data_IF_740799224738
#
_entry.id   IF_740799224738
#
_cell.length_a   1.000
_cell.length_b   1.000
_cell.length_c   1.000
_cell.angle_alpha   90.00
_cell.angle_beta   90.00
_cell.angle_gamma   90.00
#
_symmetry.space_group_name_H-M   'P 1'
#
loop_
_entity.id
_entity.type
_entity.pdbx_description
1 polymer ?
#
# COMPACT_ATOMS: atom_id res chain seq x y z
N UNK A 1 -2.50 -28.36 20.37
CA UNK A 1 -3.65 -28.37 19.48
C UNK A 1 -4.30 -29.74 20.12
N UNK A 2 -5.21 -29.58 20.91
CA UNK A 2 -5.96 -30.76 20.69
C UNK A 2 -7.40 -30.49 19.75
N UNK A 3 -7.26 -31.76 19.10
CA UNK A 3 -8.45 -31.62 17.70
C UNK A 3 -9.37 -32.22 18.42
N UNK A 4 -9.57 -33.26 19.48
CA UNK A 4 -10.72 -33.83 20.51
C UNK A 4 -11.78 -34.19 21.10
N UNK A 5 -11.73 -32.64 21.89
CA UNK A 5 -13.31 -32.41 22.69
C UNK A 5 -14.12 -31.47 22.07
N UNK A 6 -13.61 -30.44 21.43
CA UNK A 6 -14.69 -29.28 20.83
C UNK A 6 -14.49 -28.44 21.93
N UNK A 7 -13.88 -28.27 23.13
CA UNK A 7 -14.29 -27.52 24.43
C UNK A 7 -13.29 -26.24 24.06
N UNK A 8 -12.39 -26.15 23.02
CA UNK A 8 -11.94 -24.56 23.10
C UNK A 8 -12.84 -23.42 23.03
N UNK A 9 -12.83 -22.49 23.37
CA UNK A 9 -13.61 -21.19 22.70
C UNK A 9 -13.04 -20.42 21.06
N UNK A 10 -12.34 -21.45 20.18
CA UNK A 10 -11.47 -21.01 19.58
C UNK A 10 -12.42 -21.38 18.01
N UNK A 11 -13.16 -20.83 17.59
CA UNK A 11 -13.92 -20.88 16.36
C UNK A 11 -13.34 -21.92 15.17
N UNK A 12 -13.68 -22.12 14.46
CA UNK A 12 -12.51 -22.51 13.12
C UNK A 12 -12.90 -21.03 12.65
N UNK A 13 -11.64 -20.72 11.61
CA UNK A 13 -10.66 -19.91 11.23
C UNK A 13 -12.66 -19.59 10.22
N UNK A 14 -13.24 -18.49 10.12
CA UNK A 14 -14.19 -18.18 9.53
C UNK A 14 -13.84 -18.38 8.32
N UNK A 15 -14.48 -19.47 7.58
CA UNK A 15 -14.35 -19.04 6.13
C UNK A 15 -14.73 -18.12 5.27
N UNK A 16 -14.13 -17.29 4.66
CA UNK A 16 -14.11 -16.08 4.32
C UNK A 16 -14.32 -16.17 2.90
N UNK A 17 -15.12 -16.32 2.29
CA UNK A 17 -15.13 -15.77 0.73
C UNK A 17 -14.74 -14.66 0.28
N UNK A 18 -13.41 -15.10 -0.43
CA UNK A 18 -12.82 -14.04 -1.09
C UNK A 18 -12.96 -13.84 -2.33
N UNK A 19 -13.46 -12.77 -2.80
CA UNK A 19 -13.31 -12.44 -4.43
C UNK A 19 -12.09 -11.47 -4.93
N UNK A 20 -11.53 -12.30 -6.13
CA UNK A 20 -10.72 -11.75 -6.83
C UNK A 20 -10.98 -11.31 -8.01
N UNK A 21 -10.36 -9.68 -8.05
CA UNK A 21 -10.48 -8.98 -9.02
C UNK A 21 -9.35 -8.66 -9.97
N UNK A 22 -9.54 -8.83 -11.50
CA UNK A 22 -8.13 -8.10 -11.63
C UNK A 22 -8.60 -6.48 -12.30
N UNK A 23 -8.12 -5.79 -11.73
CA UNK A 23 -8.28 -4.70 -11.54
C UNK A 23 -8.08 -3.97 -13.05
N UNK A 24 -6.87 -4.67 -13.84
CA UNK A 24 -6.38 -4.04 -14.88
C UNK A 24 -7.57 -4.17 -16.10
N UNK A 25 -8.31 -4.86 -16.21
CA UNK A 25 -9.40 -5.23 -16.59
C UNK A 25 -10.66 -5.15 -16.24
N UNK A 26 -10.93 -4.60 -15.56
CA UNK A 26 -12.01 -4.05 -14.96
C UNK A 26 -13.01 -2.98 -15.61
N UNK A 27 -13.94 -3.11 -15.55
CA UNK A 27 -14.88 -2.17 -16.53
C UNK A 27 -16.36 -1.97 -16.01
N UNK A 28 -16.83 -0.97 -15.35
CA UNK A 28 -15.72 0.61 -15.71
C UNK A 28 -14.40 0.63 -14.64
N UNK A 29 -13.67 1.37 -15.05
CA UNK A 29 -12.06 1.53 -14.77
C UNK A 29 -12.31 2.15 -13.13
N UNK A 30 -11.78 1.61 -11.85
CA UNK A 30 -11.91 2.58 -10.87
C UNK A 30 -11.29 3.74 -11.11
N UNK A 31 -12.15 4.94 -10.90
CA UNK A 31 -11.56 6.16 -10.55
C UNK A 31 -11.49 7.04 -9.30
N UNK A 32 -10.53 7.62 -8.94
CA UNK A 32 -10.34 8.11 -7.56
C UNK A 32 -11.37 8.72 -6.62
N UNK A 33 -12.60 9.56 -7.30
CA UNK A 33 -13.32 10.07 -6.56
C UNK A 33 -14.30 8.96 -6.00
N UNK A 34 -15.02 7.85 -7.18
CA UNK A 34 -15.96 6.83 -6.78
C UNK A 34 -15.37 5.78 -5.80
N UNK A 35 -14.34 5.58 -6.07
CA UNK A 35 -13.60 4.30 -5.65
C UNK A 35 -12.15 4.32 -4.76
N UNK A 36 -12.07 5.31 -4.48
CA UNK A 36 -10.64 6.04 -3.41
C UNK A 36 -9.89 5.22 -3.96
N UNK A 37 -9.22 4.80 -5.17
CA UNK A 37 -8.45 4.59 -5.99
C UNK A 37 -8.26 4.68 -7.75
N UNK A 38 -7.42 4.45 -8.25
CA UNK A 38 -7.52 4.88 -9.97
C UNK A 38 -5.68 3.75 -10.50
N UNK A 39 -6.54 3.48 -11.99
CA UNK A 39 -4.97 3.19 -12.52
C UNK A 39 -4.52 3.47 -13.21
N UNK A 40 -3.57 4.43 -13.46
CA UNK A 40 -2.82 5.34 -14.45
C UNK A 40 -1.76 4.47 -15.00
N UNK A 41 -1.63 4.54 -16.51
CA UNK A 41 -0.29 4.23 -17.06
C UNK A 41 0.56 4.99 -17.47
N UNK A 42 1.86 4.99 -17.09
CA UNK A 42 2.64 5.70 -17.15
C UNK A 42 3.91 5.21 -17.65
N UNK A 43 4.80 5.75 -18.83
CA UNK A 43 6.48 5.61 -18.84
C UNK A 43 7.25 5.84 -17.81
N UNK A 44 8.12 5.01 -16.88
CA UNK A 44 8.63 5.55 -16.38
C UNK A 44 10.33 5.65 -16.92
N UNK A 45 10.88 6.23 -16.75
CA UNK A 45 12.52 6.62 -16.89
C UNK A 45 13.44 5.21 -17.07
N UNK A 46 12.89 4.63 -15.66
CA UNK A 46 13.60 3.42 -15.46
C UNK A 46 13.74 2.30 -16.42
N UNK A 47 14.31 1.53 -16.81
CA UNK A 47 14.47 0.50 -17.27
C UNK A 47 13.68 -0.81 -16.70
N UNK A 48 13.32 -1.76 -17.73
CA UNK A 48 12.87 -3.24 -16.55
C UNK A 48 14.22 -3.97 -16.00
N UNK A 49 15.11 -3.72 -16.22
CA UNK A 49 16.39 -4.61 -15.24
C UNK A 49 16.69 -3.37 -14.11
N UNK A 50 16.83 -2.33 -14.55
CA UNK A 50 16.75 -1.32 -13.52
C UNK A 50 15.92 -1.04 -12.40
N UNK A 51 14.67 -1.61 -12.67
CA UNK A 51 13.34 -1.47 -11.79
C UNK A 51 13.58 -3.13 -10.96
N UNK A 52 13.82 -3.99 -11.90
CA UNK A 52 14.42 -5.11 -10.95
C UNK A 52 15.35 -5.44 -10.45
N UNK A 53 16.56 -3.96 -10.18
CA UNK A 53 17.84 -4.45 -9.58
C UNK A 53 17.50 -3.93 -8.16
N UNK A 54 16.51 -3.38 -7.53
CA UNK A 54 15.99 -3.08 -6.31
C UNK A 54 16.70 -3.97 -5.04
N UNK A 55 17.32 -4.86 -4.94
CA UNK A 55 17.73 -5.93 -4.24
C UNK A 55 18.88 -5.31 -3.99
N UNK A 56 19.83 -5.12 -4.81
CA UNK A 56 21.23 -3.92 -4.42
C UNK A 56 21.21 -2.45 -3.70
N UNK A 57 22.39 -1.93 -2.37
CA UNK A 57 21.87 -0.85 -2.57
C UNK A 57 21.94 0.56 -3.61
N UNK A 58 22.42 0.39 -4.83
CA UNK A 58 22.47 0.96 -5.88
C UNK A 58 21.31 0.92 -6.55
N UNK A 59 20.88 -0.25 -6.79
CA UNK A 59 19.21 -0.13 -7.56
C UNK A 59 18.36 0.17 -6.69
N UNK A 60 18.24 -0.04 -5.47
CA UNK A 60 17.65 0.68 -4.75
C UNK A 60 17.20 2.53 -4.59
N UNK A 61 18.62 2.94 -4.66
CA UNK A 61 18.81 3.85 -4.85
C UNK A 61 18.49 4.78 -6.42
N UNK A 62 19.05 3.94 -6.91
CA UNK A 62 18.10 4.04 -8.75
C UNK A 62 16.65 4.15 -8.52
N UNK A 63 16.12 3.56 -8.10
CA UNK A 63 14.83 3.41 -7.64
C UNK A 63 13.96 4.31 -6.86
N UNK A 64 14.45 5.26 -5.91
CA UNK A 64 14.36 5.96 -5.07
C UNK A 64 14.34 7.36 -5.73
N UNK A 65 15.18 7.35 -6.96
CA UNK A 65 15.24 8.07 -7.78
C UNK A 65 14.10 9.02 -8.65
N UNK A 66 13.23 7.84 -9.19
CA UNK A 66 11.53 7.60 -9.57
C UNK A 66 10.67 8.51 -8.73
N UNK A 67 11.36 8.35 -7.47
CA UNK A 67 10.12 9.23 -6.46
C UNK A 67 9.76 10.62 -7.18
N UNK A 68 10.69 11.04 -7.64
CA UNK A 68 10.35 12.59 -7.86
C UNK A 68 9.81 12.23 -9.54
N UNK A 69 9.84 11.81 -10.08
CA UNK A 69 8.99 11.69 -11.36
C UNK A 69 7.54 10.95 -11.16
N UNK A 70 7.13 9.78 -10.33
CA UNK A 70 5.73 9.73 -9.60
C UNK A 70 5.36 11.15 -8.80
N UNK A 71 6.08 12.09 -8.16
CA UNK A 71 5.52 12.94 -7.60
C UNK A 71 5.15 13.54 -8.96
N UNK A 72 5.51 14.09 -9.77
CA UNK A 72 5.32 14.86 -10.67
C UNK A 72 3.98 14.65 -11.44
N UNK A 73 4.42 13.41 -11.56
CA UNK A 73 2.82 12.37 -11.93
C UNK A 73 1.73 12.68 -11.57
N UNK A 74 1.79 12.22 -10.21
CA UNK A 74 0.83 12.79 -9.01
C UNK A 74 0.35 14.25 -9.32
N UNK A 75 0.97 15.40 -9.41
CA UNK A 75 0.93 16.18 -8.82
C UNK A 75 -0.46 16.75 -10.49
N UNK A 76 0.35 16.50 -11.33
CA UNK A 76 0.21 16.73 -12.76
C UNK A 76 -1.55 15.91 -12.89
N UNK A 77 -1.51 14.56 -12.33
CA UNK A 77 -3.53 14.01 -12.42
C UNK A 77 -4.04 14.55 -11.51
N UNK A 78 -3.66 15.20 -10.46
CA UNK A 78 -4.21 15.71 -9.03
C UNK A 78 -4.72 16.78 -8.94
N UNK A 79 -4.16 17.61 -9.82
CA UNK A 79 -3.68 19.01 -9.77
C UNK A 79 -3.04 19.94 -8.15
N UNK A 80 -2.71 18.50 -7.98
CA UNK A 80 -1.96 18.99 -6.11
C UNK A 80 -0.58 19.82 -5.88
N UNK A 81 -0.77 20.94 -5.35
CA UNK A 81 0.44 21.74 -5.83
C UNK A 81 1.49 20.97 -4.64
N UNK A 82 1.70 20.06 -3.33
CA UNK A 82 2.79 19.49 -3.08
C UNK A 82 2.34 17.91 -2.88
N UNK A 83 3.30 16.79 -3.23
CA UNK A 83 3.27 15.74 -3.36
C UNK A 83 4.72 15.17 -2.03
N UNK A 84 4.04 14.61 -1.63
CA UNK A 84 5.17 13.58 -0.04
C UNK A 84 5.37 12.56 -0.34
N UNK A 85 6.48 11.69 -0.91
CA UNK A 85 6.32 10.18 -0.50
C UNK A 85 6.42 9.93 1.28
N UNK A 86 5.86 9.19 1.34
CA UNK A 86 5.22 9.22 2.65
C UNK A 86 6.18 7.84 3.23
N UNK A 87 6.29 6.77 2.31
CA UNK A 87 6.95 5.42 2.69
C UNK A 87 7.81 5.45 1.56
N UNK A 88 8.85 4.63 1.51
CA UNK A 88 9.31 3.55 0.21
C UNK A 88 9.86 2.10 1.21
N UNK A 89 9.04 1.09 -0.02
CA UNK A 89 9.21 0.14 0.45
C UNK A 89 9.47 -1.14 -0.67
N UNK A 90 10.46 -1.20 -0.99
CA UNK A 90 10.95 -2.75 -1.75
C UNK A 90 10.53 -4.03 -1.24
N UNK A 91 9.42 -4.22 -1.39
CA UNK A 91 8.41 -5.29 -1.19
C UNK A 91 10.06 -6.41 -1.78
N UNK A 92 11.03 -6.61 -1.14
CA UNK A 92 11.71 -7.72 -1.63
C UNK A 92 10.75 -8.94 -2.53
N UNK A 93 10.92 -9.94 -3.33
CA UNK A 93 10.37 -11.16 -4.13
C UNK A 93 10.86 -12.18 -2.92
N UNK A 94 10.93 -12.13 -1.38
CA UNK A 94 11.34 -13.21 -1.15
C UNK A 94 10.70 -14.55 -1.31
N UNK A 95 11.14 -15.42 -2.21
CA UNK A 95 9.69 -16.55 -3.17
C UNK A 95 9.72 -17.71 -2.03
N UNK A 96 10.04 -17.72 -1.11
CA UNK A 96 9.80 -18.55 0.27
C UNK A 96 8.35 -18.02 0.99
N UNK A 97 7.26 -18.44 -0.08
CA UNK A 97 6.08 -18.99 0.40
C UNK A 97 6.46 -20.07 1.10
N UNK A 98 6.72 -19.65 2.44
CA UNK A 98 6.87 -20.48 3.85
C UNK A 98 5.87 -20.94 3.86
N UNK A 99 5.62 -22.52 3.70
CA UNK A 99 4.41 -23.08 4.30
C UNK A 99 3.70 -22.34 5.44
N UNK A 100 2.34 -22.05 5.77
CA UNK A 100 1.82 -20.90 6.51
C UNK A 100 2.15 -21.73 7.93
N UNK A 101 2.02 -23.06 7.80
CA UNK A 101 2.38 -23.65 9.01
C UNK A 101 3.73 -23.92 9.41
N UNK A 102 4.76 -23.86 8.95
CA UNK A 102 5.72 -23.89 9.17
C UNK A 102 6.55 -22.82 9.83
N UNK A 103 5.77 -21.28 9.79
CA UNK A 103 6.07 -20.08 10.27
C UNK A 103 6.13 -20.34 12.10
N UNK A 104 7.51 -19.66 12.29
CA UNK A 104 7.77 -19.75 13.84
C UNK A 104 6.77 -18.83 14.11
N UNK A 105 6.35 -19.29 15.72
CA UNK A 105 5.18 -17.57 15.91
C UNK A 105 5.72 -16.14 16.20
N UNK A 106 6.57 -15.92 16.04
CA UNK A 106 7.61 -14.46 15.74
C UNK A 106 7.85 -13.94 14.53
N UNK A 107 7.22 -15.17 13.24
CA UNK A 107 6.91 -14.88 12.45
C UNK A 107 5.54 -13.64 12.15
N UNK A 108 5.65 -12.00 12.33
CA UNK A 108 4.66 -11.23 12.12
C UNK A 108 4.28 -11.52 11.20
N UNK A 109 2.38 -11.99 11.30
CA UNK A 109 1.73 -12.46 10.36
C UNK A 109 1.68 -11.21 9.72
N UNK A 110 2.01 -11.28 8.24
CA UNK A 110 1.67 -10.09 7.08
C UNK A 110 0.42 -10.32 6.99
N UNK A 111 0.18 -8.83 7.69
CA UNK A 111 -1.37 -8.41 7.87
C UNK A 111 -1.81 -8.53 6.78
N UNK A 112 -3.25 -9.82 7.08
CA UNK A 112 -3.38 -10.98 5.30
C UNK A 112 -4.56 -9.52 5.07
N UNK A 113 -4.82 -8.74 5.51
CA UNK A 113 -5.67 -7.11 5.00
C UNK A 113 -4.74 -5.96 5.53
N UNK A 114 -4.02 -4.93 4.68
CA UNK A 114 -3.89 -4.05 5.05
C UNK A 114 -5.41 -2.87 5.28
N UNK A 115 -5.54 -2.67 6.34
CA UNK A 115 -6.52 -1.58 6.47
C UNK A 115 -5.64 -0.52 5.60
N UNK A 116 -5.63 -0.47 4.80
CA UNK A 116 -4.98 1.20 3.97
C UNK A 116 -5.99 2.08 4.58
N UNK A 117 -5.06 3.43 5.13
CA UNK A 117 -5.50 4.59 5.58
C UNK A 117 -7.40 5.06 5.89
N UNK A 118 -7.99 4.00 6.25
CA UNK A 118 -9.06 4.63 6.32
C UNK A 118 -9.74 6.08 6.39
N UNK A 119 -11.04 6.80 6.06
CA UNK A 119 -11.25 8.03 6.45
C UNK A 119 -11.42 8.40 7.33
N UNK A 120 -11.52 7.65 8.56
CA UNK A 120 -11.20 7.42 10.21
C UNK A 120 -9.78 7.92 10.53
N UNK A 121 -9.06 6.73 10.26
CA UNK A 121 -7.63 7.05 10.77
C UNK A 121 -6.93 7.92 9.76
N UNK A 122 -6.95 8.39 8.53
CA UNK A 122 -6.62 9.13 7.31
C UNK A 122 -5.94 10.54 8.12
N UNK A 123 -6.64 11.17 8.63
CA UNK A 123 -6.54 12.49 9.61
C UNK A 123 -5.40 12.01 10.60
N UNK A 124 -5.27 11.25 11.56
CA UNK A 124 -3.97 10.65 12.29
C UNK A 124 -2.79 10.34 11.44
N UNK A 125 -3.06 9.91 10.37
CA UNK A 125 -1.59 9.12 9.64
C UNK A 125 -1.09 10.49 9.15
N UNK A 126 -1.95 11.63 8.71
CA UNK A 126 -1.47 12.96 8.04
C UNK A 126 -0.92 13.96 8.85
N UNK A 127 -1.56 13.42 10.38
CA UNK A 127 -0.78 14.63 11.43
C UNK A 127 0.14 14.32 11.50
N UNK A 128 0.58 12.73 11.46
CA UNK A 128 1.71 11.91 12.27
C UNK A 128 3.09 13.12 10.95
N UNK A 129 2.43 12.96 10.17
CA UNK A 129 3.47 12.88 8.48
C UNK A 129 3.61 14.62 8.15
N UNK A 130 2.86 15.21 8.62
CA UNK A 130 2.85 16.81 8.37
C UNK A 130 3.40 17.29 9.18
N UNK A 131 3.07 16.99 10.87
CA UNK A 131 3.85 17.59 12.37
C UNK A 131 2.91 18.48 12.34
N UNK A 132 4.36 19.36 12.35
CA UNK A 132 3.53 21.11 13.09
C UNK A 132 2.92 21.84 11.67
N UNK A 133 2.67 21.57 10.41
CA UNK A 133 2.43 22.14 9.23
C UNK A 133 1.07 21.51 9.11
N UNK A 134 0.62 20.87 9.87
CA UNK A 134 -0.62 20.14 9.62
C UNK A 134 -1.69 20.81 9.99
N UNK A 135 -1.61 21.60 10.72
CA UNK A 135 -2.94 22.65 10.91
C UNK A 135 -3.28 23.62 10.04
N UNK A 136 -2.17 24.14 9.76
CA UNK A 136 -2.56 24.91 8.75
C UNK A 136 -2.48 24.02 7.00
N UNK A 137 -2.19 23.24 6.63
CA UNK A 137 -2.48 22.68 5.33
C UNK A 137 -3.44 21.74 5.37
N UNK A 138 -4.18 21.24 6.66
CA UNK A 138 -5.59 20.70 6.96
C UNK A 138 -6.71 21.58 6.69
N UNK A 139 -6.68 23.00 7.39
CA UNK A 139 -7.44 24.46 7.11
C UNK A 139 -7.39 24.66 6.10
N UNK A 140 -6.79 24.49 5.23
CA UNK A 140 -6.47 25.13 3.57
C UNK A 140 -6.97 24.00 2.82
N UNK A 141 -7.01 22.63 2.72
CA UNK A 141 -6.97 21.73 2.06
C UNK A 141 -7.99 20.68 2.12
N UNK A 142 -8.46 20.90 3.34
CA UNK A 142 -9.74 19.57 3.90
C UNK A 142 -10.54 19.83 3.16
N UNK A 143 -10.86 19.54 1.95
CA UNK A 143 -12.41 19.35 0.99
C UNK A 143 -12.50 17.99 0.72
N UNK A 144 -11.60 17.00 1.39
CA UNK A 144 -12.07 15.61 1.81
C UNK A 144 -13.42 15.52 2.74
N UNK A 145 -14.63 16.00 2.15
CA UNK A 145 -16.04 16.24 2.85
C UNK A 145 -16.70 14.66 1.67
#
# INVERSE_FOLDING_TARGET
>A
MDLSDGSTNVNIPNEHQIDVIDMRHQNPRPCLIENGYELIKHNFSLSSDQFLSGTTPEGEALIREVHSEVAELLKSFTGSKIVRPSSFRNRGLNPQSRDVTMMPSTCNILAVAHIDHDRESAETAIRRKLGDEFDELWARYSHYG
#
